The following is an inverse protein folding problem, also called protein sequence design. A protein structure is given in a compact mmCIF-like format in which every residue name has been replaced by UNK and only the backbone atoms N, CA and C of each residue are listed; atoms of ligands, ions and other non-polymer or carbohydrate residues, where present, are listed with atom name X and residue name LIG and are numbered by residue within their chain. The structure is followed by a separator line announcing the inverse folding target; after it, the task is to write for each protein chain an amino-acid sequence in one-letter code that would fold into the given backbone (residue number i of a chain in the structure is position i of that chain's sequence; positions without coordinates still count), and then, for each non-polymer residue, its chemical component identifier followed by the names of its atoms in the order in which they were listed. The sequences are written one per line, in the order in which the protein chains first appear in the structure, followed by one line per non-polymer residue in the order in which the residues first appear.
data_IF_190081799440
#
_entry.id   IF_190081799440
#
_cell.length_a   1.000
_cell.length_b   1.000
_cell.length_c   1.000
_cell.angle_alpha   90.00
_cell.angle_beta   90.00
_cell.angle_gamma   90.00
#
_symmetry.space_group_name_H-M   'P 1'
#
loop_
_entity.id
_entity.type
_entity.pdbx_description
1 polymer ?
#
# COMPACT_ATOMS: atom_id res chain seq x y z
N UNK A 1 20.22 7.24 5.34
CA UNK A 1 18.58 8.05 5.73
C UNK A 1 19.18 8.35 7.61
N UNK A 2 19.20 9.73 7.89
CA UNK A 2 19.40 9.75 9.09
C UNK A 2 18.19 9.66 10.23
N UNK A 3 19.10 8.92 11.08
CA UNK A 3 17.32 8.81 12.00
C UNK A 3 16.98 9.80 12.65
N UNK A 4 15.75 9.57 12.98
CA UNK A 4 14.63 10.38 13.75
C UNK A 4 15.01 10.59 15.28
N UNK A 5 15.42 9.48 15.85
CA UNK A 5 15.75 9.37 17.10
C UNK A 5 16.86 10.19 17.81
N UNK A 6 17.99 10.86 16.93
CA UNK A 6 19.14 11.25 16.79
C UNK A 6 19.15 13.29 16.75
N UNK A 7 17.82 13.26 16.00
CA UNK A 7 17.12 14.84 15.86
C UNK A 7 17.23 15.08 16.82
N UNK A 8 17.88 16.81 16.86
CA UNK A 8 17.17 17.39 17.87
C UNK A 8 16.13 18.44 17.68
N UNK A 9 15.11 18.56 18.26
CA UNK A 9 13.68 19.16 17.98
C UNK A 9 13.39 20.56 19.05
N UNK A 10 14.28 20.44 19.76
CA UNK A 10 14.13 21.98 20.75
C UNK A 10 14.36 22.88 19.84
N UNK A 11 13.60 23.73 20.63
CA UNK A 11 13.50 25.31 19.65
C UNK A 11 13.14 25.13 18.04
N UNK A 12 13.00 24.17 17.27
CA UNK A 12 12.86 23.42 15.87
C UNK A 12 11.47 23.78 15.59
N UNK A 13 11.00 24.56 14.27
CA UNK A 13 10.04 24.39 13.60
C UNK A 13 10.15 23.00 12.49
N UNK A 14 9.31 22.10 12.69
CA UNK A 14 9.20 20.86 11.82
C UNK A 14 7.87 21.13 10.96
N UNK A 15 8.77 20.84 9.57
CA UNK A 15 7.57 20.31 8.21
C UNK A 15 7.33 18.83 8.41
N UNK A 16 6.25 18.52 8.78
CA UNK A 16 5.92 17.19 8.55
C UNK A 16 5.22 16.75 7.72
N UNK A 17 5.58 16.23 6.80
CA UNK A 17 4.57 15.48 5.27
C UNK A 17 3.69 14.30 6.08
N UNK A 18 2.63 14.26 6.32
CA UNK A 18 1.88 12.85 6.69
C UNK A 18 0.33 13.17 5.90
N UNK A 19 0.68 11.66 5.57
CA UNK A 19 -0.69 11.08 4.84
C UNK A 19 -2.46 10.82 5.88
N UNK A 20 -2.99 12.38 5.46
CA UNK A 20 -4.19 11.98 6.02
C UNK A 20 -5.06 12.15 5.01
N UNK A 21 -5.21 11.76 3.79
CA UNK A 21 -5.99 11.66 2.88
C UNK A 21 -6.86 10.35 3.32
N UNK A 22 -7.48 10.72 4.52
CA UNK A 22 -8.96 9.77 5.15
C UNK A 22 -10.29 9.85 4.39
N UNK A 23 -10.81 8.79 4.20
CA UNK A 23 -11.94 8.57 3.73
C UNK A 23 -13.12 9.85 4.05
N UNK A 24 -14.17 10.36 3.60
CA UNK A 24 -15.24 11.08 3.96
C UNK A 24 -16.30 10.84 3.35
N UNK A 25 -17.30 11.07 4.19
CA UNK A 25 -18.80 11.10 3.98
C UNK A 25 -19.37 12.18 4.67
N UNK A 26 -20.19 12.80 3.48
CA UNK A 26 -21.35 14.38 4.52
C UNK A 26 -19.76 15.34 4.81
N UNK A 27 -19.16 14.79 4.86
CA UNK A 27 -18.27 16.47 4.98
C UNK A 27 -17.51 15.59 6.50
N UNK A 28 -17.86 14.10 6.88
CA UNK A 28 -17.17 13.58 8.10
C UNK A 28 -16.37 12.74 8.02
N UNK A 29 -15.28 13.03 8.47
CA UNK A 29 -14.15 11.67 8.32
C UNK A 29 -14.70 9.74 9.19
N UNK A 30 -14.87 9.13 7.90
CA UNK A 30 -15.12 7.68 8.29
C UNK A 30 -14.67 6.93 9.02
N UNK A 31 -13.06 7.00 8.63
CA UNK A 31 -11.75 6.44 9.18
C UNK A 31 -10.60 6.99 9.44
N UNK A 32 -10.23 7.40 10.74
CA UNK A 32 -9.42 8.45 11.29
C UNK A 32 -7.96 7.35 11.90
N UNK A 33 -8.05 6.26 11.20
CA UNK A 33 -6.81 5.40 11.34
C UNK A 33 -5.42 6.05 11.12
N UNK A 34 -4.99 6.51 9.78
CA UNK A 34 -3.91 7.27 9.48
C UNK A 34 -3.78 8.66 10.57
N UNK A 35 -4.48 9.44 10.94
CA UNK A 35 -4.92 10.10 12.02
C UNK A 35 -4.06 9.60 13.32
N UNK A 36 -4.93 8.75 13.65
CA UNK A 36 -4.19 7.63 14.99
C UNK A 36 -2.69 7.19 14.82
N UNK A 37 -2.36 6.78 13.69
CA UNK A 37 -0.88 6.23 13.41
C UNK A 37 0.04 7.18 13.68
N UNK A 38 -0.06 8.18 13.19
CA UNK A 38 0.36 9.41 13.34
C UNK A 38 0.91 10.26 14.40
N UNK A 39 0.22 9.88 15.15
CA UNK A 39 0.15 10.87 16.86
C UNK A 39 1.39 10.39 17.53
N UNK A 40 1.80 9.32 17.53
CA UNK A 40 3.32 9.09 18.22
C UNK A 40 4.27 9.87 17.61
N UNK A 41 4.27 9.99 16.64
CA UNK A 41 5.59 10.91 16.05
C UNK A 41 5.14 12.18 16.59
N UNK A 42 3.62 12.65 16.32
CA UNK A 42 3.90 13.88 16.57
C UNK A 42 4.12 14.61 18.30
N UNK A 43 3.92 13.17 18.99
CA UNK A 43 3.86 13.83 20.28
C UNK A 43 5.41 13.60 20.66
N UNK A 44 6.15 12.98 19.72
CA UNK A 44 7.46 12.47 20.30
C UNK A 44 8.30 14.22 19.66
N UNK A 45 8.01 14.66 18.68
CA UNK A 45 8.31 15.83 18.51
C UNK A 45 8.05 17.10 19.06
N UNK A 46 7.12 17.16 19.53
CA UNK A 46 6.58 18.21 20.59
C UNK A 46 7.09 18.17 22.16
N UNK A 47 6.68 16.35 22.48
CA UNK A 47 7.66 16.23 23.96
C UNK A 47 9.14 16.52 24.00
N UNK A 48 10.11 16.85 23.01
CA UNK A 48 11.24 17.00 22.70
C UNK A 48 11.23 18.71 21.63
N UNK A 49 10.59 19.61 21.86
CA UNK A 49 10.21 21.25 22.06
C UNK A 49 10.30 21.88 21.04
N UNK A 50 9.99 20.39 19.94
CA UNK A 50 9.67 21.57 18.99
C UNK A 50 8.50 22.01 18.72
N UNK A 51 7.69 22.36 17.24
CA UNK A 51 6.71 22.91 17.39
C UNK A 51 6.32 22.37 15.79
N UNK A 52 5.20 21.85 15.27
CA UNK A 52 5.12 20.75 13.97
C UNK A 52 4.09 22.21 12.69
N UNK A 53 4.68 22.14 11.60
CA UNK A 53 3.58 22.31 10.33
C UNK A 53 3.47 21.21 10.00
N UNK A 54 1.92 20.96 9.97
CA UNK A 54 1.65 19.72 9.20
C UNK A 54 0.89 20.03 8.02
N UNK A 55 1.46 19.16 6.73
CA UNK A 55 1.01 19.11 5.46
C UNK A 55 1.04 18.18 5.19
N UNK A 56 -0.59 17.82 4.22
CA UNK A 56 -0.79 16.66 3.98
C UNK A 56 -2.07 17.42 2.86
N UNK A 57 -2.72 16.36 1.58
CA UNK A 57 -3.37 16.44 0.79
C UNK A 57 -4.89 15.35 1.56
N UNK A 58 -6.06 15.99 0.86
CA UNK A 58 -6.99 15.09 0.29
C UNK A 58 -7.40 15.12 -0.97
N UNK A 59 -8.06 14.07 -1.78
CA UNK A 59 -8.56 13.39 -2.61
C UNK A 59 -7.39 13.88 -3.87
N UNK A 60 -7.80 14.20 -5.08
CA UNK A 60 -7.22 14.86 -6.12
C UNK A 60 -7.76 16.30 -6.84
N UNK A 61 -7.58 17.13 -6.38
CA UNK A 61 -7.85 18.87 -6.31
C UNK A 61 -7.70 19.26 -7.71
N UNK A 62 -7.86 19.93 -8.26
CA UNK A 62 -7.26 21.06 -9.63
C UNK A 62 -6.14 21.55 -8.55
N UNK A 63 -5.28 21.92 -9.32
CA UNK A 63 -4.12 22.46 -8.80
C UNK A 63 -4.64 24.05 -9.23
N UNK A 64 -4.11 25.20 -8.31
CA UNK A 64 -4.40 26.27 -8.12
C UNK A 64 -5.95 26.49 -8.12
N UNK A 65 -6.78 25.71 -7.88
CA UNK A 65 -8.28 25.78 -7.21
C UNK A 65 -8.56 25.07 -5.68
N UNK A 66 -8.66 26.02 -5.17
CA UNK A 66 -9.64 25.88 -3.94
C UNK A 66 -10.86 24.98 -4.12
N UNK A 67 -11.19 24.04 -3.87
CA UNK A 67 -12.05 23.14 -3.21
C UNK A 67 -12.73 22.82 -2.26
N UNK A 68 -13.97 23.70 -1.49
CA UNK A 68 -14.25 23.55 -0.15
C UNK A 68 -14.26 22.07 0.76
N UNK A 69 -14.61 21.51 -0.70
CA UNK A 69 -14.97 19.90 -0.30
C UNK A 69 -14.12 18.85 0.39
N UNK A 70 -12.46 19.35 -0.41
CA UNK A 70 -11.22 18.61 -0.20
C UNK A 70 -10.36 19.36 0.64
N UNK A 71 -10.72 20.71 1.43
CA UNK A 71 -10.31 21.42 2.45
C UNK A 71 -9.76 20.15 3.52
N UNK A 72 -8.49 20.52 4.47
CA UNK A 72 -7.96 19.39 5.03
C UNK A 72 -8.35 20.46 6.40
N UNK A 73 -9.31 21.63 6.76
CA UNK A 73 -9.76 22.24 7.92
C UNK A 73 -10.26 21.09 8.53
N UNK A 74 -11.29 20.05 7.72
CA UNK A 74 -12.51 18.97 7.88
C UNK A 74 -11.17 17.87 8.90
N UNK A 75 -9.93 18.17 9.32
CA UNK A 75 -9.48 17.14 10.02
C UNK A 75 -8.85 17.89 11.29
N UNK A 76 -9.28 19.57 11.62
CA UNK A 76 -8.81 19.90 12.79
C UNK A 76 -9.29 19.18 14.24
N UNK A 77 -11.09 18.72 14.13
CA UNK A 77 -11.92 18.16 14.84
C UNK A 77 -10.95 16.88 15.22
N UNK A 78 -10.53 16.31 14.17
CA UNK A 78 -10.15 14.74 14.70
C UNK A 78 -8.81 14.88 15.04
N UNK A 79 -7.92 15.36 14.91
CA UNK A 79 -6.38 15.73 15.36
C UNK A 79 -6.58 16.34 16.51
N UNK A 80 -7.59 17.27 16.88
CA UNK A 80 -7.48 17.35 18.26
C UNK A 80 -8.06 16.56 19.27
N UNK A 81 -9.34 15.60 19.02
CA UNK A 81 -9.52 14.77 19.74
C UNK A 81 -8.36 13.64 19.49
N UNK A 82 -7.54 13.52 18.74
CA UNK A 82 -6.79 12.23 18.74
C UNK A 82 -5.44 12.47 19.75
N UNK A 83 -5.09 13.66 19.06
CA UNK A 83 -3.43 14.69 20.06
C UNK A 83 -3.95 15.08 21.19
N UNK A 84 -5.01 15.54 21.44
CA UNK A 84 -5.54 16.41 23.21
C UNK A 84 -4.74 17.54 23.39
N UNK A 85 -4.73 17.97 22.23
CA UNK A 85 -4.19 19.48 22.27
C UNK A 85 -4.84 20.34 20.87
N UNK A 86 -5.20 21.84 21.34
CA UNK A 86 -5.34 22.77 19.96
C UNK A 86 -4.52 22.30 18.76
N UNK A 87 -5.34 22.50 17.42
CA UNK A 87 -4.80 22.69 16.36
C UNK A 87 -5.16 23.91 15.65
N UNK A 88 -3.92 24.43 15.26
CA UNK A 88 -4.31 25.89 14.83
C UNK A 88 -4.34 25.34 12.90
N UNK A 89 -4.95 26.25 12.41
CA UNK A 89 -5.47 25.86 11.13
C UNK A 89 -5.01 27.26 10.49
N UNK A 90 -4.65 26.98 9.13
CA UNK A 90 -4.05 28.30 8.31
C UNK A 90 -3.88 27.77 6.61
N UNK A 91 -5.39 29.01 6.10
CA UNK A 91 -5.49 28.19 4.53
C UNK A 91 -4.21 28.94 3.79
N UNK A 92 -3.88 30.34 4.14
CA UNK A 92 -2.74 30.74 3.16
C UNK A 92 -1.29 30.76 4.07
N UNK A 93 -1.18 29.60 3.91
CA UNK A 93 0.25 29.51 4.54
C UNK A 93 1.85 29.19 3.89
N UNK A 94 1.38 29.34 2.84
CA UNK A 94 2.89 29.34 2.02
C UNK A 94 3.45 30.89 1.88
N UNK A 95 2.95 31.59 2.09
CA UNK A 95 3.05 33.48 2.25
C UNK A 95 3.64 33.46 3.37
N UNK A 96 3.66 32.34 4.46
CA UNK A 96 4.62 32.47 6.15
C UNK A 96 3.78 32.24 7.13
N UNK A 97 4.58 31.31 7.67
CA UNK A 97 3.99 30.79 9.23
C UNK A 97 4.80 31.52 10.53
N UNK A 98 3.57 31.70 11.16
CA UNK A 98 4.62 31.93 12.91
C UNK A 98 3.45 30.96 13.86
N UNK A 99 4.85 30.16 14.27
CA UNK A 99 3.93 29.44 15.41
C UNK A 99 4.94 29.47 16.20
N UNK A 100 4.46 29.30 17.42
CA UNK A 100 5.27 29.36 18.81
C UNK A 100 5.68 27.96 19.32
N UNK A 101 6.70 27.65 20.37
CA UNK A 101 7.01 26.30 20.79
C UNK A 101 5.82 25.80 21.46
N UNK A 102 5.83 24.49 20.82
CA UNK A 102 5.06 23.43 21.44
C UNK A 102 3.77 23.32 20.60
N UNK A 103 3.10 24.57 19.86
CA UNK A 103 2.04 24.50 18.66
C UNK A 103 2.26 23.46 17.35
N UNK A 104 0.96 22.99 17.02
CA UNK A 104 0.86 22.50 16.09
C UNK A 104 0.03 23.31 15.06
N UNK A 105 0.22 23.09 13.89
CA UNK A 105 -0.31 24.30 12.31
C UNK A 105 -0.77 22.81 11.62
N UNK A 106 -1.96 22.82 11.13
CA UNK A 106 -2.39 22.22 9.92
C UNK A 106 -2.59 22.94 8.85
N UNK A 107 -1.78 23.02 7.60
CA UNK A 107 -1.65 23.69 6.48
C UNK A 107 -3.18 23.22 5.94
N UNK A 108 -3.40 23.77 5.20
CA UNK A 108 -4.68 23.54 3.70
C UNK A 108 -4.10 22.67 2.80
N UNK A 109 -5.01 22.43 2.28
CA UNK A 109 -4.63 21.09 1.09
C UNK A 109 -3.52 21.52 0.35
N UNK A 110 -2.21 20.45 0.20
CA UNK A 110 -0.93 21.17 -0.14
C UNK A 110 -1.66 20.58 -2.26
N UNK A 111 -2.36 20.43 -2.11
CA UNK A 111 -2.20 20.24 -3.82
C UNK A 111 -3.38 21.35 -4.23
N UNK A 112 -4.09 22.23 -3.79
CA UNK A 112 -4.29 23.51 -4.26
C UNK A 112 -3.13 24.29 -4.43
N UNK A 113 -1.94 24.15 -4.42
CA UNK A 113 -0.93 25.01 -4.70
C UNK A 113 -0.53 24.66 -5.85
N UNK A 114 -0.18 25.59 -6.57
CA UNK A 114 0.00 25.29 -8.14
C UNK A 114 1.33 25.35 -8.08
N UNK A 115 2.13 24.28 -8.95
CA UNK A 115 3.46 23.60 -8.77
C UNK A 115 3.46 21.93 -8.05
N UNK A 116 2.40 21.99 -7.22
CA UNK A 116 2.47 20.87 -5.94
C UNK A 116 3.26 19.76 -6.75
N UNK A 117 2.23 18.95 -8.02
CA UNK A 117 2.52 17.94 -8.20
C UNK A 117 3.36 17.51 -9.40
N UNK A 118 3.99 18.94 -10.09
CA UNK A 118 5.05 18.95 -11.11
C UNK A 118 6.75 18.95 -10.43
N UNK A 119 6.27 19.42 -8.88
CA UNK A 119 7.52 19.20 -8.10
C UNK A 119 8.35 20.63 -8.84
N UNK A 120 7.55 21.91 -8.19
CA UNK A 120 8.18 23.15 -8.32
C UNK A 120 8.94 23.68 -7.60
N UNK A 121 10.45 24.11 -8.28
CA UNK A 121 11.34 24.26 -6.85
C UNK A 121 11.01 25.77 -6.65
N UNK A 122 10.24 26.47 -6.86
CA UNK A 122 9.99 27.94 -6.10
C UNK A 122 9.01 27.53 -5.22
N UNK A 123 8.22 26.85 -5.29
CA UNK A 123 7.34 26.21 -4.30
C UNK A 123 8.24 24.98 -3.20
N UNK A 124 8.70 24.25 -3.60
CA UNK A 124 9.48 23.43 -2.70
C UNK A 124 10.28 24.63 -1.97
N UNK A 125 11.04 25.57 -2.74
CA UNK A 125 12.09 26.27 -1.96
C UNK A 125 11.18 27.26 -0.64
N UNK A 126 10.15 27.71 -1.29
CA UNK A 126 8.95 28.70 -0.43
C UNK A 126 8.58 27.65 1.13
N UNK A 127 8.29 26.11 0.38
CA UNK A 127 7.86 24.72 1.66
C UNK A 127 9.07 24.82 2.80
N UNK A 128 10.37 24.91 2.34
CA UNK A 128 11.37 24.25 3.02
C UNK A 128 11.76 25.69 4.25
N UNK A 129 11.78 26.87 3.57
CA UNK A 129 12.01 28.33 4.08
C UNK A 129 11.21 28.49 5.81
N UNK A 130 9.77 27.68 5.55
CA UNK A 130 9.07 27.48 6.53
C UNK A 130 9.38 26.61 7.93
N UNK A 131 10.52 26.06 7.68
CA UNK A 131 10.92 24.66 8.63
C UNK A 131 11.92 24.58 9.19
N UNK A 132 12.69 24.18 10.16
CA UNK A 132 14.36 24.06 10.20
C UNK A 132 14.69 22.74 10.25
N UNK A 133 13.66 21.97 10.14
CA UNK A 133 13.83 20.63 10.40
C UNK A 133 12.76 20.08 8.82
N UNK A 134 12.21 18.95 8.32
CA UNK A 134 11.72 18.46 7.31
C UNK A 134 11.45 16.86 7.90
N UNK A 135 10.31 16.38 8.23
CA UNK A 135 10.15 14.62 8.39
C UNK A 135 8.60 14.40 7.62
N UNK A 136 9.52 13.55 6.68
CA UNK A 136 8.35 12.34 5.85
C UNK A 136 7.57 11.36 6.39
N UNK A 137 6.82 11.37 6.83
CA UNK A 137 5.39 10.34 7.14
C UNK A 137 4.87 9.40 6.43
N UNK A 138 5.11 10.10 5.34
CA UNK A 138 4.02 9.91 3.92
C UNK A 138 4.31 8.75 3.41
N UNK A 139 4.70 7.71 3.50
CA UNK A 139 5.31 6.55 2.30
C UNK A 139 4.27 6.24 1.30
N UNK A 140 3.43 6.02 1.37
CA UNK A 140 2.28 6.27 0.34
C UNK A 140 2.25 7.15 -0.88
N UNK A 141 2.84 8.09 -0.78
CA UNK A 141 3.16 9.32 -1.75
C UNK A 141 4.84 9.33 -2.46
N UNK A 142 5.74 8.53 -1.39
CA UNK A 142 7.02 8.14 -1.97
C UNK A 142 7.04 8.00 -3.38
N UNK A 143 6.57 6.87 -4.15
CA UNK A 143 6.72 6.94 -5.19
C UNK A 143 6.70 7.95 -6.37
N UNK A 144 6.37 9.48 -5.69
CA UNK A 144 5.74 10.17 -6.90
C UNK A 144 7.03 11.89 -6.16
N UNK A 145 7.65 12.30 -6.99
CA UNK A 145 8.11 13.66 -7.04
C UNK A 145 7.61 14.47 -6.87
N UNK A 146 6.86 15.03 -5.80
CA UNK A 146 5.96 16.26 -5.43
C UNK A 146 6.74 17.59 -4.45
N UNK A 147 6.54 18.75 -4.91
CA UNK A 147 6.91 19.82 -4.50
C UNK A 147 7.08 19.40 -2.70
N UNK A 148 5.83 18.82 -2.03
CA UNK A 148 6.10 18.52 -0.49
C UNK A 148 6.65 17.68 -0.01
N UNK A 149 6.98 16.69 -0.77
CA UNK A 149 7.60 15.23 -0.67
C UNK A 149 8.97 15.55 -0.83
N UNK A 150 8.95 15.30 -2.07
CA UNK A 150 10.57 15.38 -2.66
C UNK A 150 11.44 16.24 -2.53
N UNK A 151 10.71 17.79 -3.37
CA UNK A 151 11.03 18.56 -3.34
C UNK A 151 11.93 19.81 -2.47
N UNK A 152 10.98 19.96 -1.40
CA UNK A 152 11.09 20.35 -0.04
C UNK A 152 12.20 19.75 0.81
N UNK A 153 12.50 18.45 0.76
CA UNK A 153 13.73 17.86 0.82
C UNK A 153 15.02 18.53 0.30
N UNK A 154 15.13 18.95 -0.55
CA UNK A 154 16.33 19.23 -1.26
C UNK A 154 16.84 20.94 -0.20
N UNK A 155 15.79 21.34 0.39
CA UNK A 155 16.04 22.81 1.20
C UNK A 155 15.84 22.89 2.54
N UNK A 156 15.91 21.79 2.94
CA UNK A 156 15.87 21.29 4.33
C UNK A 156 17.35 20.61 4.84
N UNK A 157 17.93 21.54 5.31
CA UNK A 157 19.53 20.93 5.84
C UNK A 157 19.09 19.92 6.78
N UNK A 158 18.11 19.70 7.42
CA UNK A 158 17.79 18.35 8.61
C UNK A 158 16.46 17.84 7.48
N UNK A 159 16.50 16.82 7.16
CA UNK A 159 15.52 15.49 6.53
C UNK A 159 16.12 14.43 6.86
N UNK A 160 14.78 13.71 7.93
CA UNK A 160 14.94 12.39 7.76
C UNK A 160 13.54 11.84 7.44
N UNK A 161 13.21 10.26 7.33
CA UNK A 161 11.81 9.81 6.87
C UNK A 161 11.42 9.60 9.00
N UNK A 162 9.91 9.92 8.75
CA UNK A 162 9.43 9.67 10.27
C UNK A 162 9.15 7.93 10.37
N UNK A 163 8.95 7.57 11.76
CA UNK A 163 8.91 6.13 12.39
C UNK A 163 7.95 5.50 11.49
N UNK A 164 6.51 5.69 10.94
CA UNK A 164 5.83 5.24 10.12
C UNK A 164 6.55 5.13 8.79
N UNK A 165 7.15 6.05 7.95
CA UNK A 165 7.45 5.84 7.01
C UNK A 165 8.87 4.83 6.99
N UNK A 166 9.63 4.81 7.94
CA UNK A 166 10.90 3.83 8.23
C UNK A 166 10.27 2.71 8.05
N UNK A 167 9.12 1.97 8.90
CA UNK A 167 8.98 0.92 9.36
C UNK A 167 8.74 0.70 8.20
N UNK A 168 7.31 1.28 7.62
CA UNK A 168 7.63 0.56 5.88
C UNK A 168 8.42 0.11 5.07
N UNK A 169 9.40 0.99 4.82
CA UNK A 169 9.78 0.84 4.24
C UNK A 169 11.01 -0.30 4.63
N UNK A 170 11.46 -0.58 5.92
CA UNK A 170 11.94 -1.63 6.45
C UNK A 170 11.36 -3.24 6.73
N UNK A 171 10.14 -2.86 6.98
CA UNK A 171 9.20 -4.05 5.72
C UNK A 171 8.90 -4.52 4.77
N UNK A 172 9.13 -3.57 4.07
CA UNK A 172 9.22 -3.93 2.41
C UNK A 172 10.96 -4.43 2.06
N UNK A 173 11.97 -4.13 2.65
CA UNK A 173 13.00 -4.18 2.48
C UNK A 173 13.29 -5.78 2.96
N UNK A 174 12.82 -6.10 4.07
CA UNK A 174 12.32 -7.49 4.72
C UNK A 174 12.19 -8.16 3.71
N UNK A 175 10.84 -8.41 2.84
CA UNK A 175 10.41 -9.06 1.85
C UNK A 175 11.08 -9.46 1.11
N UNK A 176 11.93 -8.25 0.58
CA UNK A 176 12.47 -8.24 -1.16
C UNK A 176 13.90 -8.43 -1.03
N UNK A 177 14.50 -7.50 -0.62
CA UNK A 177 15.98 -7.89 -0.06
C UNK A 177 16.69 -8.44 0.44
N UNK A 178 15.73 -8.58 1.89
CA UNK A 178 16.58 -9.97 2.98
C UNK A 178 15.62 -10.94 3.45
N UNK A 179 14.47 -10.98 2.43
CA UNK A 179 13.85 -12.35 2.57
C UNK A 179 14.74 -13.89 3.24
N UNK A 180 13.96 -13.97 4.02
CA UNK A 180 14.35 -15.39 4.91
C UNK A 180 13.85 -16.92 3.98
N UNK A 181 14.01 -17.42 3.31
CA UNK A 181 13.75 -18.47 2.26
C UNK A 181 13.29 -20.14 3.34
N UNK A 182 12.56 -20.43 3.64
CA UNK A 182 11.84 -20.14 2.28
C UNK A 182 10.94 -19.21 2.12
N UNK A 183 10.16 -18.48 0.84
CA UNK A 183 10.20 -17.31 0.68
C UNK A 183 8.85 -17.49 0.14
N UNK A 184 7.34 -17.14 -0.15
CA UNK A 184 5.99 -17.03 -0.79
C UNK A 184 5.79 -15.46 -0.96
N UNK A 185 5.54 -15.29 -2.30
CA UNK A 185 4.86 -14.17 -2.84
C UNK A 185 3.40 -15.17 -3.49
N UNK A 186 2.39 -14.12 -3.04
CA UNK A 186 0.92 -14.59 -3.07
C UNK A 186 0.64 -12.97 -4.19
N UNK A 187 0.33 -13.13 -5.48
CA UNK A 187 -0.23 -12.34 -6.20
C UNK A 187 -1.68 -12.56 -7.16
N UNK A 188 -2.56 -11.91 -6.58
CA UNK A 188 -3.88 -12.12 -7.07
C UNK A 188 -4.52 -10.65 -7.61
N UNK A 189 -5.45 -11.10 -8.74
CA UNK A 189 -6.10 -9.72 -9.13
C UNK A 189 -6.70 -10.19 -10.49
N UNK A 190 -7.34 -9.58 -11.59
CA UNK A 190 -8.41 -9.14 -12.40
C UNK A 190 -7.38 -9.21 -13.47
N UNK A 191 -6.34 -8.62 -13.18
CA UNK A 191 -5.76 -7.61 -14.73
C UNK A 191 -4.49 -8.20 -14.55
N UNK A 192 -3.28 -9.15 -15.65
CA UNK A 192 -2.16 -9.44 -15.78
C UNK A 192 -1.17 -8.05 -16.06
N UNK A 193 -2.07 -7.48 -16.79
CA UNK A 193 -1.14 -6.07 -17.93
C UNK A 193 -0.38 -5.10 -16.38
N UNK A 194 -1.44 -5.40 -15.46
CA UNK A 194 -1.34 -4.22 -14.13
C UNK A 194 -0.58 -4.89 -13.17
N UNK A 195 0.22 -6.05 -13.14
CA UNK A 195 1.32 -6.95 -12.54
C UNK A 195 1.79 -7.37 -12.90
N UNK A 196 2.69 -7.59 -14.60
CA UNK A 196 3.24 -8.01 -15.16
C UNK A 196 4.91 -7.96 -14.22
N UNK A 197 4.95 -5.98 -14.35
CA UNK A 197 6.26 -5.77 -13.55
C UNK A 197 6.09 -6.54 -12.59
N UNK A 198 5.51 -6.43 -11.43
CA UNK A 198 5.42 -6.51 -10.28
C UNK A 198 5.91 -8.42 -9.68
N UNK A 199 4.93 -9.68 -11.23
CA UNK A 199 5.28 -10.52 -10.97
C UNK A 199 6.68 -10.94 -11.64
N UNK A 200 7.17 -10.61 -12.57
CA UNK A 200 9.11 -10.57 -12.56
C UNK A 200 9.74 -9.84 -11.72
N UNK A 201 9.26 -9.38 -11.24
CA UNK A 201 10.03 -8.98 -9.97
C UNK A 201 10.50 -9.74 -8.78
N UNK A 202 8.74 -10.31 -8.54
CA UNK A 202 8.74 -11.29 -7.61
C UNK A 202 9.09 -12.31 -8.02
N UNK A 203 9.74 -12.75 -9.22
CA UNK A 203 9.42 -14.19 -9.12
C UNK A 203 11.37 -14.41 -9.26
N UNK A 204 11.61 -13.24 -9.39
CA UNK A 204 13.44 -12.99 -9.13
C UNK A 204 13.78 -13.18 -7.68
N UNK A 205 12.99 -13.36 -6.71
CA UNK A 205 13.05 -12.57 -5.35
C UNK A 205 12.24 -13.88 -4.81
N UNK A 206 11.72 -14.64 -4.56
CA UNK A 206 11.03 -15.72 -3.87
C UNK A 206 11.23 -16.97 -4.38
N UNK A 207 11.38 -17.82 -3.48
CA UNK A 207 11.00 -19.41 -3.38
C UNK A 207 9.89 -20.00 -4.43
N UNK A 208 8.84 -19.22 -4.00
CA UNK A 208 7.29 -19.49 -4.49
C UNK A 208 6.58 -18.66 -5.01
N UNK A 209 6.10 -18.65 -6.45
CA UNK A 209 4.71 -17.63 -6.46
C UNK A 209 4.06 -18.12 -6.90
N UNK A 210 2.70 -17.75 -5.98
CA UNK A 210 1.51 -18.13 -6.57
C UNK A 210 0.72 -16.93 -7.10
N UNK A 211 -0.31 -17.29 -7.92
CA UNK A 211 -0.81 -16.37 -8.80
C UNK A 211 -2.07 -17.11 -8.85
N UNK A 212 -3.14 -15.48 -8.13
CA UNK A 212 -4.68 -16.30 -8.59
C UNK A 212 -5.47 -15.04 -9.10
N UNK A 213 -6.69 -15.53 -8.86
CA UNK A 213 -7.62 -14.66 -9.59
C UNK A 213 -7.47 -14.79 -10.94
N UNK A 214 -7.98 -13.95 -12.07
CA UNK A 214 -8.48 -13.80 -13.70
C UNK A 214 -6.34 -13.72 -13.65
N UNK A 215 -5.63 -13.55 -13.51
CA UNK A 215 -3.84 -14.31 -13.26
C UNK A 215 -3.65 -15.60 -13.68
N UNK A 216 -4.67 -16.51 -12.61
CA UNK A 216 -4.84 -17.31 -12.41
C UNK A 216 -4.96 -18.14 -13.67
N UNK A 217 -6.72 -17.63 -14.42
CA UNK A 217 -7.38 -17.90 -15.45
C UNK A 217 -5.94 -18.11 -16.68
N UNK A 218 -5.06 -16.85 -17.17
CA UNK A 218 -4.38 -17.02 -17.66
C UNK A 218 -3.50 -18.04 -17.96
N UNK A 219 -2.70 -18.37 -16.35
CA UNK A 219 -1.71 -19.63 -16.20
C UNK A 219 -2.37 -20.93 -16.63
N UNK A 220 -3.53 -20.96 -16.30
CA UNK A 220 -4.41 -22.17 -16.84
C UNK A 220 -4.51 -22.16 -17.94
N UNK A 221 -4.83 -21.27 -18.79
CA UNK A 221 -5.06 -21.14 -20.14
C UNK A 221 -3.53 -21.55 -21.15
N UNK A 222 -2.68 -20.75 -20.19
CA UNK A 222 -1.35 -20.72 -21.17
C UNK A 222 -0.81 -22.52 -21.02
N UNK A 223 -1.07 -23.24 -20.21
CA UNK A 223 -1.20 -24.57 -20.08
C UNK A 223 -1.62 -25.61 -21.03
N UNK A 224 -2.17 -24.63 -21.64
CA UNK A 224 -3.15 -25.81 -22.85
C UNK A 224 -4.88 -26.02 -22.47
N UNK A 225 -5.33 -25.82 -20.88
CA UNK A 225 -6.04 -26.18 -20.45
C UNK A 225 -7.80 -24.93 -20.82
N UNK A 226 -8.68 -25.53 -20.55
CA UNK A 226 -9.94 -24.89 -21.09
C UNK A 226 -10.13 -24.11 -19.70
N UNK A 227 -10.22 -22.72 -19.94
CA UNK A 227 -10.93 -21.64 -18.91
C UNK A 227 -12.32 -21.45 -18.81
N UNK A 228 -13.31 -22.15 -20.06
CA UNK A 228 -14.41 -21.60 -20.06
C UNK A 228 -15.24 -20.35 -20.49
N UNK A 229 -16.30 -19.64 -19.53
CA UNK A 229 -16.18 -18.53 -19.60
C UNK A 229 -15.28 -17.47 -18.51
N UNK A 230 -14.75 -17.98 -18.40
CA UNK A 230 -14.08 -17.39 -16.67
C UNK A 230 -13.34 -15.79 -17.09
N UNK A 231 -12.89 -14.74 -16.49
CA UNK A 231 -12.29 -13.63 -16.62
C UNK A 231 -10.62 -14.18 -17.07
N UNK A 232 -10.64 -13.20 -18.32
CA UNK A 232 -9.08 -13.18 -18.23
C UNK A 232 -9.06 -12.39 -19.30
N UNK A 233 -7.76 -11.89 -19.46
CA UNK A 233 -7.23 -10.62 -20.14
C UNK A 233 -6.92 -11.18 -21.46
N UNK A 234 -7.57 -11.12 -22.34
CA UNK A 234 -7.21 -11.72 -23.93
C UNK A 234 -5.89 -10.88 -24.76
N UNK A 235 -6.16 -9.60 -24.56
CA UNK A 235 -4.64 -8.60 -25.22
C UNK A 235 -3.17 -8.82 -24.75
N UNK A 236 -3.35 -9.10 -23.84
CA UNK A 236 -2.03 -9.59 -22.56
C UNK A 236 -1.86 -11.62 -22.57
N UNK A 237 -2.56 -12.41 -23.26
CA UNK A 237 -2.39 -13.53 -23.17
C UNK A 237 -1.33 -13.77 -23.68
N UNK A 238 -0.88 -13.40 -24.86
CA UNK A 238 1.15 -13.76 -25.63
C UNK A 238 1.82 -13.52 -24.60
N UNK A 239 1.68 -12.17 -23.95
CA UNK A 239 2.77 -11.26 -23.49
C UNK A 239 2.49 -12.64 -21.69
N UNK A 240 1.95 -12.41 -21.77
CA UNK A 240 1.40 -13.31 -20.15
C UNK A 240 2.33 -15.13 -20.28
N UNK A 241 1.50 -15.55 -21.67
CA UNK A 241 2.70 -17.19 -22.22
C UNK A 241 4.29 -16.71 -22.36
N UNK A 242 4.49 -15.74 -22.60
CA UNK A 242 6.03 -15.43 -22.66
C UNK A 242 6.48 -15.55 -21.33
N UNK A 243 6.33 -14.58 -20.74
CA UNK A 243 6.22 -14.42 -19.19
C UNK A 243 6.66 -15.88 -18.40
N UNK A 244 5.46 -16.35 -17.95
CA UNK A 244 5.28 -17.56 -17.52
C UNK A 244 6.22 -18.66 -17.61
N UNK A 245 6.91 -19.07 -18.98
CA UNK A 245 8.11 -19.21 -19.47
C UNK A 245 9.14 -19.43 -19.07
N UNK A 246 9.38 -17.71 -18.69
CA UNK A 246 10.84 -17.76 -18.16
C UNK A 246 10.34 -17.81 -16.34
N UNK A 247 9.89 -18.06 -15.86
CA UNK A 247 9.77 -18.48 -14.40
C UNK A 247 9.30 -19.78 -13.92
N UNK A 248 10.45 -20.37 -13.00
CA UNK A 248 10.64 -21.56 -13.14
C UNK A 248 9.57 -21.61 -11.68
N UNK A 249 9.23 -20.67 -10.64
CA UNK A 249 8.91 -21.08 -9.49
C UNK A 249 7.21 -21.07 -9.03
N UNK A 250 6.79 -21.05 -10.14
CA UNK A 250 5.23 -20.93 -9.85
C UNK A 250 4.55 -21.95 -9.45
N UNK A 251 4.11 -21.56 -8.31
CA UNK A 251 2.79 -22.81 -7.96
C UNK A 251 1.80 -22.84 -8.61
N UNK A 252 1.55 -24.10 -9.75
CA UNK A 252 0.67 -24.04 -10.29
C UNK A 252 -0.77 -24.67 -10.33
N UNK A 253 -2.16 -23.88 -10.59
CA UNK A 253 -3.41 -24.72 -10.14
C UNK A 253 -3.10 -26.17 -10.52
N UNK A 254 -4.24 -27.16 -9.83
CA UNK A 254 -4.23 -28.42 -9.87
C UNK A 254 -6.13 -28.77 -10.07
N UNK A 255 -6.57 -28.17 -9.58
CA UNK A 255 -7.90 -28.21 -9.36
C UNK A 255 -8.79 -26.59 -8.91
N UNK A 256 -9.63 -26.06 -9.44
CA UNK A 256 -10.63 -25.45 -8.89
C UNK A 256 -12.13 -25.45 -8.51
N UNK A 257 -12.61 -24.00 -8.07
CA UNK A 257 -14.13 -24.32 -7.96
C UNK A 257 -14.40 -23.22 -9.25
N UNK A 258 -15.39 -23.55 -9.89
CA UNK A 258 -16.23 -23.70 -11.13
C UNK A 258 -17.96 -23.23 -10.81
N UNK A 259 -18.23 -22.27 -11.55
CA UNK A 259 -19.85 -22.13 -11.43
C UNK A 259 -20.19 -21.72 -13.09
N UNK A 260 -21.55 -21.75 -13.02
CA UNK A 260 -22.26 -21.47 -14.59
C UNK A 260 -22.17 -20.17 -14.84
N UNK A 261 -22.34 -19.27 -13.79
CA UNK A 261 -22.43 -17.87 -13.54
C UNK A 261 -21.82 -17.19 -12.25
N UNK A 262 -21.70 -16.22 -12.58
CA UNK A 262 -20.97 -14.98 -11.43
C UNK A 262 -22.26 -14.32 -10.82
N UNK A 263 -22.45 -15.07 -9.75
CA UNK A 263 -23.74 -14.56 -8.63
C UNK A 263 -23.51 -15.54 -7.47
N UNK A 264 -23.51 -14.53 -6.29
CA UNK A 264 -23.04 -14.48 -5.14
C UNK A 264 -24.04 -16.08 -4.73
N UNK A 265 -25.41 -16.62 -5.18
CA UNK A 265 -25.74 -17.53 -4.72
C UNK A 265 -26.02 -18.66 -5.91
N UNK A 266 -24.71 -19.04 -6.77
CA UNK A 266 -23.96 -19.77 -7.42
C UNK A 266 -23.76 -21.20 -6.73
N UNK A 267 -23.63 -22.20 -7.00
CA UNK A 267 -23.57 -23.39 -6.10
C UNK A 267 -21.75 -23.58 -7.23
N UNK A 268 -20.95 -23.60 -6.26
CA UNK A 268 -19.36 -24.38 -6.75
C UNK A 268 -19.13 -25.16 -7.05
N UNK A 269 -18.55 -25.81 -8.18
CA UNK A 269 -17.92 -26.97 -8.54
C UNK A 269 -16.51 -27.64 -8.37
N UNK A 270 -16.09 -28.47 -7.24
CA UNK A 270 -14.89 -28.55 -7.66
C UNK A 270 -14.57 -29.45 -8.97
N UNK A 271 -13.35 -29.21 -9.98
CA UNK A 271 -13.04 -29.59 -11.07
C UNK A 271 -11.90 -29.40 -11.24
N UNK A 272 -11.15 -30.99 -11.09
CA UNK A 272 -9.68 -30.51 -12.48
C UNK A 272 -9.73 -29.89 -13.67
N UNK A 273 -8.85 -29.29 -13.93
CA UNK A 273 -8.23 -28.97 -15.18
C UNK A 273 -8.59 -29.73 -15.97
N UNK A 274 -8.65 -30.72 -16.16
CA UNK A 274 -9.06 -31.14 -17.67
C UNK A 274 -10.83 -31.23 -17.49
N UNK A 275 -11.63 -30.86 -16.20
CA UNK A 275 -12.83 -30.94 -16.11
C UNK A 275 -13.54 -29.74 -16.72
N UNK A 276 -12.97 -29.03 -16.70
CA UNK A 276 -13.67 -27.46 -16.98
C UNK A 276 -14.15 -27.29 -18.66
N UNK A 277 -15.52 -27.06 -18.66
CA UNK A 277 -16.32 -26.94 -20.02
C UNK A 277 -16.07 -25.71 -20.20
N UNK A 278 -16.32 -25.30 -21.49
CA UNK A 278 -16.78 -23.68 -22.22
C UNK A 278 -17.64 -23.13 -21.27
N UNK A 279 -18.54 -23.43 -20.37
CA UNK A 279 -19.57 -23.03 -19.84
C UNK A 279 -19.25 -22.46 -18.36
N UNK A 280 -18.18 -23.07 -17.85
CA UNK A 280 -17.57 -22.76 -16.83
C UNK A 280 -16.91 -21.53 -16.44
N UNK A 281 -17.32 -20.92 -14.96
CA UNK A 281 -16.38 -19.89 -14.65
C UNK A 281 -15.53 -20.06 -13.65
N UNK A 282 -14.00 -20.03 -13.63
CA UNK A 282 -13.36 -20.44 -12.48
C UNK A 282 -13.65 -19.26 -11.50
N UNK A 283 -13.85 -19.72 -10.32
CA UNK A 283 -14.41 -18.73 -9.02
C UNK A 283 -13.18 -18.66 -7.89
N UNK A 284 -12.85 -19.74 -7.80
CA UNK A 284 -11.50 -19.91 -6.85
C UNK A 284 -10.97 -21.02 -7.17
N UNK A 285 -9.51 -21.16 -6.06
CA UNK A 285 -8.76 -22.39 -6.40
C UNK A 285 -9.58 -23.93 -5.25
N UNK A 286 -9.37 -24.63 -5.75
CA UNK A 286 -9.55 -26.11 -5.52
C UNK A 286 -9.11 -26.77 -4.34
N UNK A 287 -9.48 -27.34 -3.32
CA UNK A 287 -8.56 -28.20 -2.51
C UNK A 287 -7.55 -28.45 -2.27
N UNK A 288 -6.98 -29.14 -3.67
CA UNK A 288 -5.69 -29.91 -3.81
C UNK A 288 -4.61 -28.86 -4.18
N UNK A 289 -5.50 -28.03 -4.49
CA UNK A 289 -4.50 -26.61 -5.17
C UNK A 289 -3.87 -25.94 -3.82
N UNK A 290 -5.06 -25.73 -2.68
CA UNK A 290 -4.70 -24.93 -1.74
C UNK A 290 -4.02 -25.49 -0.58
N UNK A 291 -4.12 -27.26 -0.57
CA UNK A 291 -3.10 -28.09 0.18
C UNK A 291 -1.52 -27.97 0.14
N UNK A 292 -1.63 -27.76 -1.55
CA UNK A 292 0.14 -27.62 -2.27
C UNK A 292 0.10 -26.20 -1.36
N UNK A 293 -0.48 -24.95 -1.89
CA UNK A 293 -0.05 -23.73 -1.45
C UNK A 293 -0.19 -23.42 -0.27
N UNK A 294 -1.05 -23.84 1.30
CA UNK A 294 -0.84 -23.35 2.42
C UNK A 294 0.23 -24.82 3.08
N UNK A 295 0.93 -25.51 2.34
CA UNK A 295 2.15 -26.57 3.05
C UNK A 295 3.09 -25.50 2.58
N UNK A 296 3.47 -24.48 1.72
CA UNK A 296 4.72 -24.14 1.50
C UNK A 296 4.16 -22.80 2.21
N UNK A 297 3.66 -22.59 2.71
CA UNK A 297 2.85 -21.32 3.74
C UNK A 297 4.01 -21.27 5.21
N UNK A 298 3.29 -22.79 5.65
CA UNK A 298 3.09 -23.51 6.61
C UNK A 298 5.21 -23.44 7.09
N UNK A 299 5.81 -23.57 5.70
CA UNK A 299 7.37 -23.68 6.00
C UNK A 299 8.20 -22.65 5.87
N UNK A 300 7.15 -21.64 5.30
CA UNK A 300 7.41 -20.20 4.78
C UNK A 300 8.32 -19.95 6.46
N UNK A 301 9.52 -18.64 6.02
CA UNK A 301 9.81 -17.64 6.68
C UNK A 301 9.61 -16.06 6.40
N UNK A 302 9.07 -16.31 4.90
CA UNK A 302 8.86 -14.66 4.70
C UNK A 302 7.87 -14.90 3.81
N UNK A 303 6.75 -14.26 4.05
CA UNK A 303 5.31 -14.51 3.04
C UNK A 303 5.17 -12.41 2.49
N UNK A 304 4.72 -12.62 1.28
CA UNK A 304 3.82 -11.20 1.00
C UNK A 304 3.05 -12.06 -0.13
N UNK A 305 1.73 -11.19 0.40
CA UNK A 305 0.49 -10.57 0.18
C UNK A 305 -0.23 -9.81 -0.66
N UNK A 306 -0.67 -9.83 -1.78
CA UNK A 306 -0.98 -8.97 -2.97
C UNK A 306 -2.35 -9.72 -3.50
N UNK A 307 -3.09 -9.50 -3.16
CA UNK A 307 -4.40 -9.84 -3.59
C UNK A 307 -5.04 -10.93 -3.79
N UNK A 308 -6.80 -10.96 -3.98
CA UNK A 308 -7.20 -12.42 -3.57
C UNK A 308 -6.70 -13.77 -4.41
N UNK A 309 -7.75 -14.79 -3.74
CA UNK A 309 -7.35 -16.00 -4.93
C UNK A 309 -8.41 -16.10 -5.82
N UNK A 310 -9.62 -16.19 -5.08
CA UNK A 310 -10.98 -16.39 -5.52
C UNK A 310 -11.84 -15.26 -5.45
N UNK A 311 -13.04 -14.88 -5.62
CA UNK A 311 -14.02 -14.39 -5.67
C UNK A 311 -14.33 -14.17 -4.09
N UNK A 312 -13.58 -13.75 -3.53
CA UNK A 312 -14.00 -13.98 -2.29
C UNK A 312 -15.30 -13.18 -1.41
N UNK A 313 -15.59 -11.73 -2.41
CA UNK A 313 -16.41 -11.17 -1.82
C UNK A 313 -18.02 -11.89 -1.96
N UNK A 314 -17.91 -13.12 -2.54
CA UNK A 314 -18.81 -14.43 -2.31
C UNK A 314 -18.39 -15.14 -1.52
N UNK A 315 -19.87 -15.65 -0.14
CA UNK A 315 -18.88 -16.58 0.74
C UNK A 315 -18.43 -17.89 -0.38
N UNK A 316 -19.65 -18.41 -0.93
CA UNK A 316 -19.14 -19.53 -1.76
C UNK A 316 -18.36 -19.41 -2.73
N UNK A 317 -17.23 -18.74 -2.62
CA UNK A 317 -16.31 -18.61 -3.64
C UNK A 317 -14.77 -17.91 -3.04
N UNK A 318 -15.15 -18.28 -1.02
CA UNK A 318 -14.28 -17.01 -0.30
C UNK A 318 -13.26 -18.14 0.16
N UNK A 319 -13.58 -19.35 0.22
CA UNK A 319 -12.61 -20.18 0.85
C UNK A 319 -11.44 -20.44 0.72
N UNK A 320 -10.51 -20.08 -1.09
CA UNK A 320 -9.40 -20.13 -1.14
C UNK A 320 -8.46 -19.04 -0.85
N UNK A 321 -9.28 -17.75 -0.35
CA UNK A 321 -9.12 -16.27 0.27
C UNK A 321 -8.76 -16.75 1.71
N UNK A 322 -9.90 -17.52 2.19
CA UNK A 322 -9.72 -17.36 3.54
C UNK A 322 -8.88 -18.90 4.02
N UNK A 323 -8.43 -19.44 3.40
CA UNK A 323 -7.56 -20.95 3.36
C UNK A 323 -6.39 -20.56 3.41
N UNK A 324 -5.92 -19.20 2.76
CA UNK A 324 -4.46 -19.01 2.70
C UNK A 324 -4.34 -17.85 3.81
N UNK A 325 -5.50 -16.73 3.75
CA UNK A 325 -5.02 -16.00 4.75
C UNK A 325 -4.98 -16.40 6.56
N UNK A 326 -5.65 -17.65 6.72
CA UNK A 326 -5.83 -18.59 7.59
C UNK A 326 -4.07 -18.83 7.50
N UNK A 327 -4.02 -19.78 6.51
CA UNK A 327 -2.44 -20.58 6.27
C UNK A 327 -1.56 -19.35 7.17
N UNK A 328 -1.43 -17.80 6.50
CA UNK A 328 -0.75 -16.96 6.78
C UNK A 328 -0.59 -16.88 8.72
N UNK A 329 -1.71 -16.04 8.73
CA UNK A 329 -1.83 -15.75 10.28
C UNK A 329 -1.69 -17.15 11.42
N UNK A 330 -1.58 -18.11 11.47
CA UNK A 330 -0.85 -19.65 11.80
C UNK A 330 0.10 -19.75 11.45
N UNK A 331 1.19 -19.23 10.27
CA UNK A 331 2.68 -19.05 10.28
C UNK A 331 3.54 -18.21 11.55
N UNK A 332 4.97 -18.49 11.30
CA UNK A 332 5.31 -18.01 12.03
C UNK A 332 6.10 -17.20 11.10
N UNK A 333 6.13 -17.02 10.07
CA UNK A 333 6.61 -16.01 9.24
C UNK A 333 6.72 -14.87 8.72
N UNK A 334 7.53 -13.91 9.07
CA UNK A 334 7.53 -12.53 8.91
C UNK A 334 6.72 -12.32 7.84
N UNK A 335 5.16 -11.49 7.54
CA UNK A 335 4.08 -11.50 6.62
C UNK A 335 4.07 -10.17 6.54
N UNK A 336 4.04 -9.49 5.09
CA UNK A 336 3.37 -8.60 4.61
C UNK A 336 2.75 -8.70 3.20
N UNK A 337 1.26 -7.90 3.73
CA UNK A 337 0.20 -7.74 3.24
C UNK A 337 0.05 -6.51 2.70
N UNK A 338 -0.87 -6.58 1.74
CA UNK A 338 -1.08 -4.72 1.00
C UNK A 338 -1.55 -4.94 -0.28
N UNK A 339 -2.11 -3.76 -0.38
CA UNK A 339 -3.08 -3.71 -1.42
C UNK A 339 -5.12 -3.60 -1.18
N UNK A 340 -5.82 -2.81 -1.92
CA UNK A 340 -7.07 -2.66 -1.27
C UNK A 340 -7.89 -3.80 -0.72
N UNK A 341 -8.12 -4.92 -1.77
CA UNK A 341 -8.84 -6.61 -1.92
C UNK A 341 -7.67 -6.85 -1.08
N UNK A 342 -6.77 -6.94 -0.88
CA UNK A 342 -6.01 -7.64 0.53
C UNK A 342 -6.76 -7.89 1.63
N UNK A 343 -6.84 -5.92 1.89
CA UNK A 343 -6.95 -5.49 3.45
C UNK A 343 -8.27 -5.81 3.42
N UNK A 344 -9.25 -5.81 2.80
CA UNK A 344 -10.86 -6.36 2.52
C UNK A 344 -10.86 -7.53 3.17
N UNK A 345 -9.97 -9.00 2.42
CA UNK A 345 -9.73 -10.04 2.77
C UNK A 345 -9.13 -10.13 4.22
N UNK A 346 -8.17 -9.67 4.79
CA UNK A 346 -7.65 -9.78 6.36
C UNK A 346 -8.78 -9.31 6.70
N UNK A 347 -9.72 -7.99 6.85
CA UNK A 347 -10.51 -7.33 7.87
C UNK A 347 -12.14 -8.93 8.04
N UNK A 348 -12.29 -9.20 6.25
CA UNK A 348 -13.70 -10.27 6.34
C UNK A 348 -12.85 -11.58 7.01
N UNK A 349 -11.60 -11.94 7.13
CA UNK A 349 -11.26 -13.21 8.07
C UNK A 349 -10.76 -12.53 9.17
N UNK A 350 -10.87 -11.95 9.44
CA UNK A 350 -10.61 -10.91 11.02
C UNK A 350 -8.63 -11.46 11.51
N UNK A 351 -8.26 -11.70 10.40
CA UNK A 351 -6.89 -12.51 10.81
C UNK A 351 -5.54 -11.22 10.50
N UNK A 352 -6.25 -9.61 10.62
CA UNK A 352 -5.36 -8.70 11.02
C UNK A 352 -4.16 -8.60 12.09
N UNK A 353 -5.01 -9.26 13.09
CA UNK A 353 -3.35 -9.17 14.55
C UNK A 353 -2.34 -10.29 14.15
N UNK A 354 -2.57 -11.09 12.97
CA UNK A 354 -1.65 -12.34 13.33
C UNK A 354 -0.41 -11.84 11.79
N UNK A 355 -0.94 -10.95 11.03
CA UNK A 355 0.11 -10.15 9.77
C UNK A 355 0.86 -9.55 10.67
N UNK A 356 2.34 -9.86 10.12
CA UNK A 356 3.00 -9.25 10.73
C UNK A 356 3.55 -7.53 10.73
N UNK A 357 2.80 -6.90 9.27
CA UNK A 357 3.05 -5.60 8.69
C UNK A 357 1.79 -5.89 7.34
N UNK A 358 0.78 -4.82 7.92
CA UNK A 358 -0.18 -4.14 6.64
C UNK A 358 -0.11 -2.88 6.19
N UNK A 359 0.15 -3.05 4.87
CA UNK A 359 1.20 -2.03 4.05
C UNK A 359 -0.06 -1.52 3.43
N UNK A 360 -0.63 0.05 3.99
CA UNK A 360 -1.70 0.85 3.58
C UNK A 360 -1.57 1.71 2.59
N UNK A 361 -0.16 1.51 1.94
CA UNK A 361 0.40 2.73 1.29
C UNK A 361 -0.04 2.77 -0.63
N UNK A 362 -0.81 1.60 -0.53
CA UNK A 362 -1.60 1.31 -2.37
C UNK A 362 -0.22 1.67 -2.63
N UNK A 363 -0.42 2.63 -3.97
CA UNK A 363 0.61 2.41 -5.51
C UNK A 363 2.33 2.70 -4.97
N UNK A 364 2.61 3.49 -3.83
CA UNK A 364 3.86 3.02 -3.22
C UNK A 364 4.27 1.89 -3.02
N UNK A 365 3.34 1.08 -2.73
CA UNK A 365 4.17 -0.26 -2.06
C UNK A 365 3.74 -1.12 -3.49
N UNK A 366 3.04 -0.96 -4.16
CA UNK A 366 3.30 -2.16 -5.63
C UNK A 366 4.76 -1.59 -6.91
N UNK A 367 4.85 -0.37 -6.67
CA UNK A 367 6.10 0.76 -7.29
C UNK A 367 6.68 -0.36 -6.68
N UNK A 368 7.15 -0.15 -5.17
CA UNK A 368 8.97 -0.68 -4.37
C UNK A 368 8.47 -2.19 -4.64
N UNK A 369 7.65 -2.65 -4.69
CA UNK A 369 7.71 -4.91 -5.24
C UNK A 369 8.15 -4.95 -6.57
N UNK A 370 7.90 -4.10 -7.82
CA UNK A 370 8.23 -3.85 -8.86
C UNK A 370 9.64 -3.67 -9.13
N UNK A 371 10.13 -2.95 -8.00
CA UNK A 371 12.07 -2.65 -7.96
C UNK A 371 12.21 -1.66 -8.38
N UNK A 372 10.84 -0.81 -8.57
CA UNK A 372 11.05 0.89 -8.78
C UNK A 372 12.02 1.75 -7.79
N UNK A 373 12.76 2.71 -8.41
CA UNK A 373 13.26 3.34 -7.59
C UNK A 373 12.80 4.95 -6.90
N UNK A 374 12.02 4.89 -5.52
CA UNK A 374 11.32 5.58 -4.68
C UNK A 374 11.85 7.33 -4.66
N UNK A 375 11.65 7.88 -5.49
CA UNK A 375 12.59 9.55 -5.58
C UNK A 375 12.70 10.21 -4.12
N UNK A 376 11.37 9.59 -3.48
CA UNK A 376 11.68 10.12 -2.30
C UNK A 376 12.49 9.50 -0.69
N UNK A 377 12.91 8.12 -1.14
CA UNK A 377 13.40 7.47 -0.42
C UNK A 377 14.40 7.75 -0.79
N UNK A 378 14.83 8.05 -2.37
CA UNK A 378 16.72 8.53 -2.70
C UNK A 378 16.50 9.78 -2.16
N UNK A 379 16.09 10.99 -1.92
CA UNK A 379 16.05 11.89 -1.47
C UNK A 379 16.43 11.98 0.29
N UNK A 380 15.74 10.92 0.68
CA UNK A 380 16.30 10.85 2.32
C UNK A 380 17.43 9.85 2.61
N UNK A 381 17.77 9.19 1.61
CA UNK A 381 18.91 8.56 1.72
C UNK A 381 20.20 9.47 1.42
N UNK A 382 20.37 10.55 0.70
CA UNK A 382 21.48 11.50 0.48
C UNK A 382 21.48 12.21 1.69
N UNK A 383 23.14 12.06 1.86
CA UNK A 383 23.39 12.83 3.12
C UNK A 383 23.93 14.73 2.74
#
# INVERSE_FOLDING_TARGET
MKSFEDIDFENKRVLLRVDFNVPLENKKITNDFRIRQTAPTIHKILSKGGSIILVTHIGRPKEGVADPSLSTSVLVSALESTLGIPIKFKKNWIEGIKIDKGEVLLCENVRFLKGETSNDSQLAKKMGELSDIFINEAFSNSHRAHASNYGVAKFNKIRAPGPLFLSEVEALYKVIKKNESPSVAIVGGSKISTKTALIKNLSKQVDHLVLGGGIANLIIKAQGFQIGKSLFEKPAFEEACRLFKDIDNIIYPIDVVCANEFNKMAIGTIKSLNEITENDLILDFGPKTLEKITTKLQAAKTILWNGPIGVFEFDNFANGTRTIAEAIAKSSAFSVAGGGDTIASIEKFNVSAQISYISTAGGAFLEFLEGKKSPVISILEED
#
